data_IF_646234257069
#
_entry.id   IF_646234257069
#
_cell.length_a   1.000
_cell.length_b   1.000
_cell.length_c   1.000
_cell.angle_alpha   90.00
_cell.angle_beta   90.00
_cell.angle_gamma   90.00
#
_symmetry.space_group_name_H-M   'P 1'
#
loop_
_entity.id
_entity.type
_entity.pdbx_description
1 polymer ?
#
# COMPACT_ATOMS: atom_id res chain seq x y z
N UNK A 1 -13.67 14.68 16.00
CA UNK A 1 -14.02 15.58 14.71
C UNK A 1 -13.80 14.89 13.37
N UNK A 2 -14.22 15.29 12.18
CA UNK A 2 -14.49 14.05 11.23
C UNK A 2 -13.94 15.41 10.40
N UNK A 3 -13.10 14.38 8.68
CA UNK A 3 -12.33 15.89 7.87
C UNK A 3 -13.17 14.44 6.71
N UNK A 4 -13.11 15.25 5.55
CA UNK A 4 -13.03 13.86 3.93
C UNK A 4 -12.62 15.07 3.21
N UNK A 5 -11.28 15.13 2.38
CA UNK A 5 -10.98 15.85 0.99
C UNK A 5 -11.18 14.68 0.11
N UNK A 6 -11.44 15.15 -0.97
CA UNK A 6 -10.94 14.71 -2.70
C UNK A 6 -9.81 15.32 -3.49
N UNK A 7 -9.02 14.65 -3.75
CA UNK A 7 -8.45 15.43 -4.55
C UNK A 7 -8.35 14.34 -6.02
N UNK A 8 -8.05 15.16 -7.44
CA UNK A 8 -7.53 14.61 -8.15
C UNK A 8 -6.54 15.27 -9.12
N UNK A 9 -5.64 14.49 -9.33
CA UNK A 9 -4.64 14.74 -10.10
C UNK A 9 -4.25 14.40 -11.52
N UNK A 10 -4.00 15.26 -12.17
CA UNK A 10 -3.17 15.10 -13.76
C UNK A 10 -2.34 15.80 -14.28
N UNK A 11 -1.06 15.09 -15.01
CA UNK A 11 0.08 15.89 -15.53
C UNK A 11 -0.41 16.88 -16.99
N UNK A 12 -0.48 17.94 -16.59
CA UNK A 12 -0.98 18.63 -17.95
C UNK A 12 0.20 19.07 -19.22
N UNK A 13 1.51 19.18 -18.92
CA UNK A 13 2.62 18.71 -19.65
C UNK A 13 3.87 18.62 -18.88
N UNK A 14 4.59 17.55 -19.99
CA UNK A 14 5.62 17.16 -19.47
C UNK A 14 7.10 17.67 -20.26
N UNK A 15 6.99 18.16 -21.87
CA UNK A 15 8.11 19.04 -22.58
C UNK A 15 7.31 20.24 -22.85
N UNK A 16 8.48 20.67 -23.47
CA UNK A 16 8.50 22.58 -23.36
C UNK A 16 7.47 22.51 -24.91
N UNK A 17 7.55 21.64 -25.77
CA UNK A 17 6.54 21.56 -26.68
C UNK A 17 5.77 20.44 -26.87
N UNK A 18 4.20 20.60 -26.95
CA UNK A 18 3.63 19.46 -27.04
C UNK A 18 3.87 18.21 -28.22
N UNK A 19 4.24 17.16 -27.61
CA UNK A 19 4.63 16.08 -28.62
C UNK A 19 3.26 14.75 -28.39
N UNK A 20 2.15 14.27 -29.13
CA UNK A 20 0.91 13.70 -29.00
C UNK A 20 1.97 12.43 -29.26
N UNK A 21 3.14 11.84 -29.43
CA UNK A 21 3.57 10.81 -29.96
C UNK A 21 4.69 10.09 -28.20
N UNK A 22 4.78 11.56 -27.39
CA UNK A 22 5.80 11.32 -26.66
C UNK A 22 4.76 10.63 -25.41
N UNK A 23 5.20 9.33 -25.46
CA UNK A 23 4.65 8.50 -24.15
C UNK A 23 4.27 8.90 -22.49
N UNK A 24 5.91 9.41 -22.46
CA UNK A 24 5.98 9.83 -21.36
C UNK A 24 7.22 9.27 -20.53
N UNK A 25 7.35 9.45 -18.93
CA UNK A 25 8.59 9.34 -18.57
C UNK A 25 8.68 8.12 -17.53
N UNK A 26 9.61 6.77 -18.00
CA UNK A 26 9.15 5.85 -16.95
C UNK A 26 9.60 6.22 -16.06
N UNK A 27 8.69 5.48 -14.93
CA UNK A 27 9.22 5.61 -13.43
C UNK A 27 9.31 4.43 -12.64
N UNK A 28 9.03 4.22 -11.05
CA UNK A 28 8.70 3.15 -10.02
C UNK A 28 9.68 1.81 -10.78
N UNK A 29 11.33 1.96 -10.44
CA UNK A 29 11.72 0.67 -10.69
C UNK A 29 11.62 -0.31 -9.62
N UNK A 30 11.50 -1.20 -9.71
CA UNK A 30 11.48 -2.19 -8.68
C UNK A 30 12.60 -3.45 -8.17
N UNK A 31 12.39 -4.10 -7.29
CA UNK A 31 13.32 -5.17 -6.93
C UNK A 31 12.86 -6.26 -7.73
N UNK A 32 14.30 -7.04 -7.90
CA UNK A 32 14.18 -8.49 -8.56
C UNK A 32 14.22 -8.11 -10.14
N UNK A 33 13.74 -7.10 -10.32
CA UNK A 33 13.78 -7.04 -11.81
C UNK A 33 14.58 -5.61 -12.52
N UNK A 34 15.87 -5.76 -12.06
CA UNK A 34 16.43 -4.50 -11.96
C UNK A 34 16.08 -3.78 -13.19
N UNK A 35 16.11 -2.70 -13.51
CA UNK A 35 16.20 -1.97 -15.05
C UNK A 35 14.25 -1.84 -15.61
N UNK A 36 13.63 -2.95 -14.76
CA UNK A 36 12.04 -3.05 -15.05
C UNK A 36 11.66 -1.17 -14.35
N UNK A 37 11.03 -0.62 -14.78
CA UNK A 37 9.86 0.52 -14.46
C UNK A 37 8.56 0.17 -14.57
N UNK A 38 7.76 -0.08 -13.81
CA UNK A 38 6.16 -0.32 -13.87
C UNK A 38 5.35 0.90 -13.62
N UNK A 39 6.02 2.05 -13.68
CA UNK A 39 4.82 3.26 -13.49
C UNK A 39 5.68 4.07 -14.50
N UNK A 40 4.51 5.04 -14.79
CA UNK A 40 5.18 6.36 -15.67
C UNK A 40 4.40 7.68 -15.61
N UNK A 41 5.01 8.64 -15.81
CA UNK A 41 4.57 9.91 -15.98
C UNK A 41 4.02 10.07 -17.22
N UNK A 42 2.71 10.85 -17.76
CA UNK A 42 1.78 10.68 -19.12
C UNK A 42 1.29 11.99 -18.69
N UNK A 43 1.33 12.52 -20.17
CA UNK A 43 0.19 13.98 -19.68
C UNK A 43 -1.42 13.26 -19.87
N UNK A 44 -2.38 13.73 -18.97
CA UNK A 44 -3.48 13.82 -19.23
C UNK A 44 -3.83 12.18 -18.01
N UNK A 45 -2.46 11.88 -17.09
CA UNK A 45 -2.80 10.77 -16.27
C UNK A 45 -2.25 11.45 -15.19
N UNK A 46 -2.37 10.83 -14.00
CA UNK A 46 -1.75 10.49 -12.66
C UNK A 46 -0.63 10.45 -12.48
N UNK A 47 0.44 11.16 -11.49
CA UNK A 47 1.86 11.10 -11.71
C UNK A 47 1.93 9.66 -11.01
N UNK A 48 2.90 8.77 -11.21
CA UNK A 48 3.34 7.31 -11.32
C UNK A 48 1.98 6.44 -11.41
N UNK A 49 1.46 6.44 -12.17
CA UNK A 49 0.38 5.55 -12.66
C UNK A 49 0.79 4.32 -13.34
N UNK A 50 0.52 3.28 -12.66
CA UNK A 50 0.87 2.02 -13.09
C UNK A 50 1.29 1.49 -14.68
N UNK A 51 2.19 1.21 -15.23
CA UNK A 51 2.21 0.79 -16.59
C UNK A 51 2.33 -0.66 -16.64
N UNK A 52 1.85 -1.26 -17.15
CA UNK A 52 1.77 -2.91 -16.85
C UNK A 52 1.52 -3.33 -17.96
N UNK A 53 0.94 -4.87 -18.07
CA UNK A 53 0.31 -5.50 -19.19
C UNK A 53 -1.02 -6.52 -17.89
N UNK A 54 -2.05 -6.24 -19.22
CA UNK A 54 -3.28 -6.67 -18.60
C UNK A 54 -2.79 -8.01 -18.54
N UNK A 55 -3.76 -8.49 -17.40
CA UNK A 55 -3.19 -10.14 -16.92
C UNK A 55 -4.38 -10.83 -17.36
N UNK A 56 -4.26 -11.74 -17.84
CA UNK A 56 -5.06 -12.52 -18.11
C UNK A 56 -5.77 -13.90 -17.45
N UNK A 57 -7.21 -14.38 -16.88
CA UNK A 57 -7.34 -15.39 -16.17
C UNK A 57 -8.16 -16.32 -16.48
N UNK A 58 -8.01 -17.28 -16.03
CA UNK A 58 -8.92 -18.61 -16.33
C UNK A 58 -9.69 -18.11 -15.55
N UNK A 59 -10.90 -19.44 -15.66
CA UNK A 59 -12.21 -19.50 -15.70
C UNK A 59 -12.89 -19.58 -14.28
N UNK A 60 -11.86 -20.12 -13.63
CA UNK A 60 -11.95 -20.48 -11.64
C UNK A 60 -11.33 -18.34 -11.16
N UNK A 61 -10.81 -17.64 -12.11
CA UNK A 61 -10.04 -16.11 -11.70
C UNK A 61 -8.97 -16.56 -10.65
N UNK A 62 -7.75 -17.44 -11.88
CA UNK A 62 -6.34 -17.66 -11.59
C UNK A 62 -6.16 -17.32 -12.52
N UNK A 63 -4.69 -16.41 -12.32
CA UNK A 63 -4.26 -15.45 -13.76
C UNK A 63 -2.86 -16.23 -14.15
N UNK A 64 -2.99 -16.60 -15.37
CA UNK A 64 -1.98 -17.51 -16.02
C UNK A 64 -1.22 -16.51 -16.71
N UNK A 65 -0.29 -17.75 -16.13
CA UNK A 65 1.33 -17.42 -16.06
C UNK A 65 1.75 -17.05 -17.97
N UNK A 66 2.16 -16.20 -18.17
CA UNK A 66 3.10 -15.32 -19.23
C UNK A 66 1.96 -14.96 -20.36
N UNK A 67 0.51 -14.76 -19.66
CA UNK A 67 -0.79 -14.60 -20.71
C UNK A 67 -1.15 -13.19 -20.32
N UNK A 68 -1.15 -12.53 -21.58
CA UNK A 68 -1.75 -10.90 -21.41
C UNK A 68 -2.66 -10.72 -22.41
N UNK A 69 -3.09 -9.64 -22.47
CA UNK A 69 -4.19 -9.18 -23.64
C UNK A 69 -3.60 -8.68 -24.34
N UNK A 70 -3.61 -8.94 -25.59
CA UNK A 70 -2.73 -8.21 -26.54
C UNK A 70 -3.24 -7.14 -27.13
N UNK A 71 -3.25 -5.66 -26.68
CA UNK A 71 -4.02 -4.76 -26.74
C UNK A 71 -3.26 -3.61 -28.13
N UNK A 72 -2.62 -4.12 -28.88
CA UNK A 72 -1.58 -3.57 -29.63
C UNK A 72 -2.58 -4.39 -31.32
N UNK A 73 -2.81 -5.59 -30.94
CA UNK A 73 -3.45 -6.60 -32.17
C UNK A 73 -2.60 -7.10 -33.04
N UNK A 74 -0.87 -7.19 -32.70
CA UNK A 74 -0.23 -7.57 -33.72
C UNK A 74 0.22 -9.07 -33.16
N UNK A 75 -0.44 -9.98 -32.50
CA UNK A 75 0.01 -10.78 -31.97
C UNK A 75 0.83 -11.54 -30.98
N UNK A 76 1.50 -10.19 -30.85
CA UNK A 76 2.52 -10.38 -29.72
C UNK A 76 2.38 -9.90 -28.39
N UNK A 77 3.30 -10.48 -27.35
CA UNK A 77 3.22 -9.26 -26.16
C UNK A 77 4.33 -9.01 -25.84
N UNK A 78 4.11 -7.33 -25.75
CA UNK A 78 5.27 -6.44 -25.89
C UNK A 78 5.29 -4.93 -25.23
N UNK A 79 5.92 -4.20 -25.60
CA UNK A 79 6.07 -2.90 -24.94
C UNK A 79 4.72 -2.05 -25.69
N UNK A 80 4.07 -2.62 -27.13
CA UNK A 80 2.78 -1.70 -27.53
C UNK A 80 1.77 -2.45 -26.37
N UNK A 81 1.73 -3.50 -25.92
CA UNK A 81 0.57 -3.96 -24.92
C UNK A 81 0.92 -3.26 -23.72
N UNK A 82 1.73 -2.71 -23.48
CA UNK A 82 1.51 -1.86 -22.03
C UNK A 82 0.85 -0.52 -21.52
N UNK A 83 0.26 -0.22 -20.89
CA UNK A 83 -1.16 0.83 -20.87
C UNK A 83 -1.48 0.96 -19.55
N UNK A 84 -2.10 2.46 -19.00
CA UNK A 84 -1.91 2.90 -17.85
C UNK A 84 -3.32 2.24 -17.26
N UNK A 85 -2.81 1.74 -15.98
CA UNK A 85 -3.89 0.83 -15.10
C UNK A 85 -4.43 1.13 -14.23
N UNK A 86 -3.89 1.55 -13.20
CA UNK A 86 -3.96 2.52 -11.88
C UNK A 86 -3.32 3.21 -11.45
N UNK A 87 -4.05 4.14 -10.23
CA UNK A 87 -2.60 5.30 -9.55
C UNK A 87 -2.64 4.82 -8.23
N UNK A 88 -1.74 5.32 -8.33
CA UNK A 88 -0.90 4.75 -6.43
C UNK A 88 -1.77 6.01 -5.77
N UNK A 89 -2.06 7.25 -6.25
CA UNK A 89 -2.51 7.95 -5.21
C UNK A 89 -3.82 8.00 -5.24
N UNK A 90 -4.25 8.15 -3.67
CA UNK A 90 -5.72 8.03 -3.35
C UNK A 90 -6.22 9.36 -3.47
N UNK A 91 -7.65 9.24 -4.37
CA UNK A 91 -8.50 10.51 -4.35
C UNK A 91 -9.17 10.88 -3.28
N UNK A 92 -9.42 9.90 -2.22
CA UNK A 92 -10.13 10.00 -0.85
C UNK A 92 -9.96 10.08 -0.22
N UNK A 93 -9.42 11.08 1.11
CA UNK A 93 -8.68 11.19 2.33
C UNK A 93 -9.68 11.39 3.74
N UNK A 94 -9.86 10.37 4.73
CA UNK A 94 -11.09 10.69 5.71
C UNK A 94 -10.37 10.87 6.79
N UNK A 95 -10.31 11.72 7.82
CA UNK A 95 -9.92 11.28 8.89
C UNK A 95 -11.01 11.50 10.20
N UNK A 96 -10.89 10.43 10.90
CA UNK A 96 -11.66 10.90 12.09
C UNK A 96 -10.72 10.58 13.67
N UNK A 97 -11.30 11.62 14.95
CA UNK A 97 -11.05 11.74 15.90
C UNK A 97 -11.93 12.22 17.03
N UNK A 98 -11.85 11.41 17.84
CA UNK A 98 -12.54 11.63 19.27
C UNK A 98 -12.39 11.77 20.39
N UNK A 99 -12.73 12.66 21.49
CA UNK A 99 -12.84 12.18 22.60
C UNK A 99 -14.15 11.86 23.50
N UNK A 100 -13.86 11.30 24.23
CA UNK A 100 -14.94 10.82 25.62
C UNK A 100 -14.45 10.94 26.93
N UNK A 101 -15.21 11.45 27.75
CA UNK A 101 -15.26 12.19 28.90
C UNK A 101 -16.18 11.38 29.65
N UNK A 102 -15.88 10.79 30.85
CA UNK A 102 -16.80 10.35 31.88
C UNK A 102 -16.19 10.02 32.98
N UNK A 103 -17.17 10.98 33.26
CA UNK A 103 -15.95 11.12 35.23
C UNK A 103 -15.11 11.80 35.45
N UNK A 104 -13.90 11.00 35.87
CA UNK A 104 -12.65 10.85 36.06
C UNK A 104 -11.89 9.96 34.69
N UNK A 105 -12.50 9.27 33.98
CA UNK A 105 -12.46 8.75 32.52
C UNK A 105 -12.51 9.48 31.41
N UNK A 106 -11.40 9.00 30.51
CA UNK A 106 -11.21 9.93 28.97
C UNK A 106 -10.64 8.42 28.62
N UNK A 107 -11.47 8.54 27.06
CA UNK A 107 -11.32 8.02 25.97
C UNK A 107 -11.09 8.57 24.30
N UNK A 108 -9.76 8.75 24.02
CA UNK A 108 -9.43 9.12 22.52
C UNK A 108 -9.16 8.42 21.65
N UNK A 109 -9.47 8.56 20.74
CA UNK A 109 -8.64 7.60 19.00
C UNK A 109 -8.91 8.71 18.42
N UNK A 110 -8.09 8.25 17.11
CA UNK A 110 -7.58 9.26 15.72
C UNK A 110 -7.37 7.90 14.52
N UNK A 111 -8.05 7.94 13.52
CA UNK A 111 -8.07 7.07 12.95
C UNK A 111 -8.05 7.91 10.97
N UNK A 112 -7.48 7.09 10.14
CA UNK A 112 -7.51 7.77 8.99
C UNK A 112 -8.15 7.03 7.81
N UNK A 113 -8.45 7.12 6.31
CA UNK A 113 -8.84 5.92 5.60
C UNK A 113 -8.32 6.77 4.50
N UNK A 114 -7.76 5.98 3.37
CA UNK A 114 -7.58 6.26 2.02
C UNK A 114 -8.31 5.51 1.31
N UNK A 115 -8.79 5.74 0.12
CA UNK A 115 -9.83 4.84 -0.87
C UNK A 115 -9.42 5.43 -2.22
N UNK A 116 -9.34 4.67 -3.31
CA UNK A 116 -9.36 4.72 -4.64
C UNK A 116 -7.56 4.92 -4.94
N UNK A 117 -7.01 4.23 -3.75
CA UNK A 117 -5.78 4.11 -4.50
C UNK A 117 -5.21 2.20 -4.69
N UNK A 118 -3.93 2.14 -5.55
CA UNK A 118 -3.62 0.80 -5.90
C UNK A 118 -1.77 0.96 -5.30
N UNK A 119 -1.58 -0.55 -4.87
CA UNK A 119 0.03 -0.46 -4.71
C UNK A 119 0.56 -1.63 -5.48
N UNK A 120 1.61 -1.86 -6.12
CA UNK A 120 2.24 -2.93 -6.59
C UNK A 120 3.14 -3.55 -5.79
N UNK A 121 2.71 -4.60 -5.11
CA UNK A 121 3.29 -5.92 -4.88
C UNK A 121 4.60 -6.51 -4.90
N UNK A 122 5.78 -5.76 -4.81
CA UNK A 122 6.76 -5.90 -5.40
C UNK A 122 7.61 -7.36 -4.18
N UNK A 123 7.18 -7.45 -3.30
CA UNK A 123 7.82 -7.98 -2.44
C UNK A 123 6.74 -9.91 -3.40
N UNK A 124 5.75 -9.68 -3.57
CA UNK A 124 4.87 -10.70 -4.39
C UNK A 124 5.34 -11.38 -5.77
N UNK A 125 5.62 -9.55 -6.45
CA UNK A 125 5.99 -9.94 -7.85
C UNK A 125 7.90 -10.41 -7.91
N UNK A 126 8.36 -10.48 -6.42
CA UNK A 126 10.14 -10.91 -6.44
C UNK A 126 10.33 -12.29 -5.90
N UNK A 127 9.39 -12.44 -5.12
CA UNK A 127 8.96 -13.95 -4.25
C UNK A 127 8.11 -14.74 -4.60
N UNK A 128 6.86 -14.18 -5.09
CA UNK A 128 6.11 -15.05 -5.57
C UNK A 128 6.26 -16.76 -6.53
N UNK A 129 7.49 -16.68 -7.15
CA UNK A 129 7.93 -17.61 -8.20
C UNK A 129 8.30 -18.97 -7.40
N UNK A 130 7.80 -20.32 -8.43
CA UNK A 130 7.44 -21.34 -7.46
C UNK A 130 9.25 -21.92 -7.73
N UNK A 131 9.88 -21.03 -8.96
CA UNK A 131 11.13 -21.75 -9.01
C UNK A 131 12.21 -21.17 -8.19
N UNK A 132 11.80 -20.39 -7.10
CA UNK A 132 12.90 -19.76 -6.03
C UNK A 132 12.94 -21.12 -4.63
N UNK A 133 11.54 -22.09 -4.83
CA UNK A 133 11.58 -22.76 -3.52
C UNK A 133 12.92 -23.38 -3.72
N UNK A 134 13.15 -24.08 -4.70
CA UNK A 134 14.24 -24.43 -4.87
C UNK A 134 14.96 -24.23 -6.13
N UNK A 135 16.41 -24.29 -5.39
CA UNK A 135 17.24 -23.72 -6.51
C UNK A 135 19.19 -24.87 -6.40
N UNK A 136 19.25 -25.43 -7.54
CA UNK A 136 20.16 -25.94 -8.23
C UNK A 136 21.19 -25.46 -7.38
N UNK A 137 21.72 -24.24 -7.49
CA UNK A 137 23.17 -23.18 -7.22
C UNK A 137 22.93 -22.76 -5.63
N UNK A 138 22.00 -23.48 -4.70
CA UNK A 138 22.18 -23.33 -3.37
C UNK A 138 22.02 -21.65 -3.47
N UNK A 139 21.59 -21.08 -2.58
CA UNK A 139 21.02 -22.49 -1.25
C UNK A 139 20.07 -22.90 -1.64
N UNK A 140 19.39 -24.33 -1.55
CA UNK A 140 18.73 -25.06 -1.85
C UNK A 140 17.29 -25.07 -1.59
N UNK A 141 17.05 -23.97 -0.92
CA UNK A 141 15.08 -23.67 0.10
C UNK A 141 15.36 -22.30 0.01
N UNK A 142 14.82 -21.81 -0.27
CA UNK A 142 14.71 -19.81 -0.45
C UNK A 142 13.01 -19.88 0.17
N UNK A 143 12.83 -19.19 0.95
CA UNK A 143 10.99 -18.71 0.82
C UNK A 143 10.55 -18.43 -0.46
N UNK A 144 9.18 -17.88 -0.27
CA UNK A 144 8.95 -17.55 -1.44
C UNK A 144 7.05 -17.19 -0.41
N UNK A 145 6.57 -16.33 -1.33
CA UNK A 145 5.76 -15.55 -0.80
C UNK A 145 4.25 -16.09 -0.65
N UNK A 146 3.06 -16.39 -0.06
CA UNK A 146 1.88 -17.62 0.17
C UNK A 146 1.66 -17.71 -0.93
N UNK A 147 1.09 -16.36 -1.73
CA UNK A 147 0.84 -16.40 -2.75
C UNK A 147 1.08 -17.11 -4.22
N UNK A 148 2.56 -17.60 -4.04
CA UNK A 148 2.76 -18.35 -4.85
C UNK A 148 2.11 -19.77 -4.84
N UNK A 149 1.56 -20.11 -4.05
CA UNK A 149 0.97 -21.49 -3.97
C UNK A 149 -0.56 -21.26 -4.80
N UNK A 150 -0.75 -20.00 -5.04
CA UNK A 150 -2.52 -19.48 -5.25
C UNK A 150 -2.28 -19.36 -7.17
N UNK A 151 -1.26 -18.64 -7.41
CA UNK A 151 -1.17 -18.41 -8.51
C UNK A 151 -0.14 -19.32 -9.49
N UNK A 152 0.88 -20.24 -8.76
CA UNK A 152 1.60 -21.02 -9.56
C UNK A 152 2.77 -20.57 -10.34
N UNK A 153 2.98 -19.51 -10.59
CA UNK A 153 3.77 -18.89 -11.68
C UNK A 153 5.24 -19.74 -11.24
N UNK A 154 6.06 -20.15 -12.31
CA UNK A 154 7.28 -20.76 -12.45
C UNK A 154 8.33 -19.54 -13.09
N UNK A 155 8.26 -18.45 -13.56
CA UNK A 155 8.89 -17.42 -14.13
C UNK A 155 8.09 -15.99 -13.62
N UNK A 156 9.46 -15.12 -13.40
CA UNK A 156 8.78 -13.61 -13.23
C UNK A 156 7.90 -13.13 -14.09
N UNK A 157 6.90 -12.09 -13.46
CA UNK A 157 5.66 -11.72 -14.08
C UNK A 157 5.72 -10.44 -13.57
N UNK A 158 6.84 -9.64 -13.65
CA UNK A 158 7.08 -8.09 -13.34
C UNK A 158 6.41 -7.01 -13.73
N UNK A 159 5.35 -7.32 -15.16
CA UNK A 159 4.66 -6.55 -15.57
C UNK A 159 3.32 -6.78 -15.77
N UNK A 160 2.99 -7.98 -15.00
CA UNK A 160 1.90 -8.25 -14.63
C UNK A 160 0.79 -7.32 -14.04
N UNK A 161 -0.37 -6.94 -14.26
CA UNK A 161 -1.51 -6.03 -13.70
C UNK A 161 -1.46 -7.06 -12.29
N UNK A 162 -2.01 -8.23 -12.07
CA UNK A 162 -2.09 -8.80 -10.95
C UNK A 162 -1.69 -8.41 -9.99
N UNK A 163 -0.04 -7.93 -9.80
CA UNK A 163 0.47 -7.23 -8.67
C UNK A 163 0.09 -5.95 -8.57
N UNK A 164 -0.73 -4.95 -9.16
CA UNK A 164 -1.70 -3.69 -8.41
C UNK A 164 -2.67 -4.20 -8.12
N UNK A 165 -2.80 -4.20 -6.82
CA UNK A 165 -3.76 -4.94 -5.74
C UNK A 165 -4.03 -3.09 -5.24
N UNK A 166 -5.83 -3.42 -4.79
CA UNK A 166 -6.70 -2.47 -4.07
C UNK A 166 -5.49 -2.13 -2.96
N UNK A 167 -5.02 -0.82 -3.06
CA UNK A 167 -4.10 -0.27 -1.44
C UNK A 167 -5.62 0.90 -0.44
N UNK A 168 -6.30 0.55 -1.05
CA UNK A 168 -7.37 0.67 -0.30
C UNK A 168 -7.28 0.75 1.62
N UNK A 169 -7.76 1.22 2.67
CA UNK A 169 -7.09 1.45 3.99
C UNK A 169 -8.05 2.09 4.81
N UNK A 170 -8.43 1.61 6.07
CA UNK A 170 -9.22 2.40 6.86
C UNK A 170 -8.34 2.24 8.13
N UNK A 171 -7.28 3.03 8.90
CA UNK A 171 -6.18 2.71 10.19
C UNK A 171 -6.26 3.21 11.35
N UNK A 172 -6.51 2.65 12.50
CA UNK A 172 -7.02 3.41 13.39
C UNK A 172 -5.31 3.27 13.96
N UNK A 173 -4.90 4.95 14.11
CA UNK A 173 -3.30 5.05 14.49
C UNK A 173 -3.66 5.56 16.14
N UNK A 174 -4.29 5.74 16.94
CA UNK A 174 -4.16 5.41 18.42
C UNK A 174 -5.49 5.24 19.07
N UNK A 175 -5.49 4.52 20.47
CA UNK A 175 -6.73 4.68 21.01
C UNK A 175 -5.90 4.72 22.58
N UNK A 176 -6.34 5.74 23.26
CA UNK A 176 -5.98 6.28 24.74
C UNK A 176 -7.11 5.84 25.84
N UNK A 177 -6.69 5.06 26.51
CA UNK A 177 -7.53 5.07 27.73
C UNK A 177 -6.91 5.88 29.04
N UNK A 178 -7.59 6.74 29.89
CA UNK A 178 -6.67 7.75 30.88
C UNK A 178 -7.86 7.90 32.01
N UNK A 179 -7.17 7.59 32.90
CA UNK A 179 -7.88 8.22 34.05
C UNK A 179 -7.29 9.26 35.09
N UNK A 180 -8.14 10.13 35.41
CA UNK A 180 -7.46 11.35 36.53
C UNK A 180 -7.63 11.23 38.00
N UNK A 181 -6.98 10.74 38.72
CA UNK A 181 -6.87 11.31 39.99
C UNK A 181 -6.89 12.87 40.54
N UNK A 182 -7.86 12.91 41.44
CA UNK A 182 -7.92 14.31 42.21
C UNK A 182 -7.51 14.34 43.26
N UNK A 183 -6.70 15.13 44.12
CA UNK A 183 -6.51 15.07 45.78
C UNK A 183 -5.40 13.98 45.63
N UNK A 184 -4.52 13.42 45.05
CA UNK A 184 -4.38 12.18 45.77
C UNK A 184 -3.50 12.40 46.75
N UNK A 185 -3.52 11.08 47.98
CA UNK A 185 -3.93 11.17 49.28
C UNK A 185 -3.90 12.28 50.30
N UNK A 186 -4.94 13.39 49.83
CA UNK A 186 -5.25 14.94 50.29
C UNK A 186 -4.14 15.71 50.63
N UNK A 187 -3.16 15.45 49.66
CA UNK A 187 -1.99 16.40 49.45
C UNK A 187 -2.01 17.30 48.63
N UNK A 188 -3.06 18.00 47.72
CA UNK A 188 -3.18 18.81 46.73
C UNK A 188 -2.49 17.98 45.28
N UNK A 189 -1.75 17.26 45.25
CA UNK A 189 -1.57 16.52 43.95
C UNK A 189 -2.41 15.85 42.66
N UNK A 190 -2.39 16.25 41.77
CA UNK A 190 -3.37 15.51 40.58
C UNK A 190 -2.33 14.26 39.66
N UNK A 191 -3.34 13.43 39.41
CA UNK A 191 -1.95 12.43 39.18
C UNK A 191 -3.30 12.04 37.72
N UNK A 192 -2.88 12.05 36.65
CA UNK A 192 -3.02 11.14 35.25
C UNK A 192 -2.71 10.00 34.81
N UNK A 193 -3.06 8.99 34.65
CA UNK A 193 -2.32 7.77 34.24
C UNK A 193 -3.05 7.27 33.05
N UNK A 194 -2.35 6.87 32.13
CA UNK A 194 -3.27 6.69 30.60
C UNK A 194 -2.21 5.63 30.11
N UNK A 195 -2.83 4.65 29.29
CA UNK A 195 -2.51 3.62 28.39
C UNK A 195 -2.62 3.87 26.85
N UNK A 196 -1.91 3.71 26.02
CA UNK A 196 -2.15 4.05 24.70
C UNK A 196 -1.63 3.49 23.84
N UNK A 197 -2.20 2.42 23.00
CA UNK A 197 -2.11 1.70 21.84
C UNK A 197 -1.74 2.54 20.54
N UNK A 198 -0.57 2.81 20.39
CA UNK A 198 -0.29 3.10 18.53
C UNK A 198 -0.27 2.15 17.50
N UNK A 199 -0.75 2.15 16.10
CA UNK A 199 -0.84 1.87 14.98
C UNK A 199 -1.89 0.40 15.51
N UNK A 200 -3.08 0.86 16.24
CA UNK A 200 -3.67 -0.29 16.82
C UNK A 200 -4.12 -1.80 16.06
N UNK A 201 -4.95 -1.31 14.72
CA UNK A 201 -5.70 -1.78 13.73
C UNK A 201 -5.56 -1.66 12.70
N UNK A 202 -5.36 -2.04 11.20
CA UNK A 202 -5.98 -1.40 9.81
C UNK A 202 -6.59 -2.99 8.95
N UNK A 203 -7.39 -1.88 8.53
CA UNK A 203 -8.79 -2.95 7.60
C UNK A 203 -8.58 -2.53 6.31
N UNK A 204 -8.20 -3.38 5.38
CA UNK A 204 -7.52 -3.34 4.26
C UNK A 204 -7.74 -4.85 3.18
N UNK A 205 -7.92 -4.44 2.19
CA UNK A 205 -8.50 -6.05 1.29
C UNK A 205 -6.18 -5.94 0.23
N UNK A 206 -5.55 -5.38 0.56
CA UNK A 206 -4.15 -5.20 0.47
C UNK A 206 -3.29 -6.77 0.98
N UNK A 207 -2.90 -7.49 0.52
CA UNK A 207 -2.46 -8.83 0.46
C UNK A 207 -1.06 -8.48 0.77
N UNK A 208 -0.18 -7.31 0.65
CA UNK A 208 1.36 -7.19 1.43
C UNK A 208 1.39 -6.69 2.94
N UNK A 209 2.09 -6.03 3.55
CA UNK A 209 2.30 -5.64 4.67
C UNK A 209 1.76 -4.13 5.02
N UNK A 210 1.74 -3.72 4.13
CA UNK A 210 1.57 -2.49 4.33
C UNK A 210 0.80 -1.36 3.14
N UNK A 211 -0.45 -1.10 2.84
CA UNK A 211 -0.98 -0.34 1.64
C UNK A 211 -0.12 0.95 1.64
N UNK A 212 0.11 1.58 2.61
CA UNK A 212 0.72 3.00 2.51
C UNK A 212 2.04 3.09 2.37
N UNK A 213 2.49 2.97 1.41
CA UNK A 213 3.56 3.09 0.70
C UNK A 213 3.29 4.97 -0.47
N UNK A 214 4.16 5.41 -0.19
CA UNK A 214 4.71 6.82 -1.01
C UNK A 214 4.67 6.61 -2.51
N UNK A 215 5.01 5.93 -3.01
CA UNK A 215 5.33 5.84 -4.69
C UNK A 215 4.08 4.50 -4.73
N UNK A 216 3.62 3.91 -4.09
CA UNK A 216 2.91 2.74 -4.26
C UNK A 216 3.23 1.48 -4.89
N UNK A 217 4.98 1.33 -4.43
CA UNK A 217 5.35 0.56 -4.50
C UNK A 217 5.63 -0.36 -3.37
N UNK A 218 5.06 -1.71 -2.67
CA UNK A 218 5.54 -2.16 -1.65
C UNK A 218 6.81 -3.04 -1.89
N UNK A 219 7.88 -2.70 -1.15
CA UNK A 219 8.97 -3.41 -1.16
C UNK A 219 9.82 -4.12 0.37
N UNK A 220 8.55 -3.79 1.10
CA UNK A 220 8.50 -4.06 2.63
C UNK A 220 8.54 -5.42 2.80
N UNK A 221 9.49 -5.61 3.95
CA UNK A 221 9.55 -6.96 4.46
C UNK A 221 8.76 -7.13 5.78
N UNK A 222 8.93 -6.09 6.68
CA UNK A 222 9.09 -5.95 7.58
C UNK A 222 7.35 -4.98 8.73
N UNK A 223 6.69 -5.44 9.32
CA UNK A 223 5.38 -4.64 9.33
C UNK A 223 5.51 -3.77 10.62
N UNK A 224 4.69 -2.47 10.09
CA UNK A 224 4.63 -1.49 11.12
C UNK A 224 4.32 -1.90 12.58
N UNK A 225 5.57 -1.94 13.98
CA UNK A 225 4.87 -2.74 14.87
C UNK A 225 3.52 -1.81 15.60
N UNK A 226 2.74 -2.83 16.28
CA UNK A 226 1.99 -2.00 17.59
C UNK A 226 2.73 -1.66 18.68
N UNK A 227 2.76 -0.47 19.57
CA UNK A 227 3.44 0.30 20.60
C UNK A 227 2.06 0.53 21.48
N UNK A 228 3.03 -0.36 22.41
CA UNK A 228 1.71 0.30 23.97
C UNK A 228 2.53 0.87 24.71
N UNK A 229 2.18 1.96 25.22
CA UNK A 229 2.79 3.26 25.52
C UNK A 229 1.88 3.30 26.80
N UNK A 230 2.68 3.37 28.41
CA UNK A 230 1.83 3.81 29.31
C UNK A 230 2.40 5.26 29.97
N UNK A 231 1.74 5.86 30.68
CA UNK A 231 2.02 7.21 30.65
C UNK A 231 1.70 7.57 32.29
N UNK A 232 2.39 8.29 32.91
CA UNK A 232 1.79 8.68 34.16
C UNK A 232 2.43 10.20 34.70
N UNK A 233 1.50 11.45 34.49
CA UNK A 233 1.75 12.56 35.15
C UNK A 233 1.43 13.11 36.14
N UNK A 234 2.46 13.58 36.95
CA UNK A 234 2.21 14.27 38.38
C UNK A 234 2.37 15.57 38.16
N UNK A 235 0.51 16.26 38.83
CA UNK A 235 0.90 17.60 38.87
C UNK A 235 0.83 18.20 40.82
N UNK A 236 1.68 18.82 40.77
CA UNK A 236 1.73 19.39 42.60
C UNK A 236 1.31 20.78 42.21
#
# INVERSE_FOLDING_TARGET
GFNATYNEREITQLTAVDDPTYLGILTGGISGGVGNNIQIHSVGQTPNAFFVHEQVYDQDGNPIEGVYVDRSGDGRIGSADLHHFKSPMPNYYLGLSSEFIYGDWYLSFAGRAHFDNYVYNNVSSMNGELSRLYRPEGPYLANVTTDALDVMFNGAQYFSSYYVQNGSFFKMDHITLGYNFYDLAGIGANMTVSATVQNAFMITQYEGLDPEVANGIDDNIYPRPRVFVLNVNLQF
#
